data_IF_546535574761
#
_entry.id   IF_546535574761
#
_cell.length_a   1.000
_cell.length_b   1.000
_cell.length_c   1.000
_cell.angle_alpha   90.00
_cell.angle_beta   90.00
_cell.angle_gamma   90.00
#
_symmetry.space_group_name_H-M   'P 1'
#
loop_
_entity.id
_entity.type
_entity.pdbx_description
1 polymer ?
#
# COMPACT_ATOMS: atom_id res chain seq x y z
N UNK A 1 -52.24 21.67 -17.10
CA UNK A 1 -52.85 23.11 -17.58
C UNK A 1 -52.36 24.78 -16.63
N UNK A 2 -50.97 24.75 -17.26
CA UNK A 2 -50.50 26.59 -16.15
C UNK A 2 -49.33 26.88 -17.37
N UNK A 3 -49.81 28.00 -18.12
CA UNK A 3 -49.48 28.51 -19.72
C UNK A 3 -49.12 30.05 -18.50
N UNK A 4 -47.55 29.55 -18.67
CA UNK A 4 -46.96 31.06 -18.07
C UNK A 4 -46.48 31.84 -19.69
N UNK A 5 -46.82 32.87 -19.73
CA UNK A 5 -47.28 33.67 -21.06
C UNK A 5 -45.76 34.68 -21.07
N UNK A 6 -44.65 34.37 -21.67
CA UNK A 6 -43.77 34.99 -21.74
C UNK A 6 -44.17 36.10 -22.58
N UNK A 7 -43.95 37.56 -21.86
CA UNK A 7 -44.57 38.49 -22.83
C UNK A 7 -42.61 38.60 -23.62
N UNK A 8 -42.92 38.74 -24.99
CA UNK A 8 -41.59 39.28 -26.13
C UNK A 8 -41.84 40.61 -25.72
N UNK A 9 -40.90 41.49 -24.72
CA UNK A 9 -40.64 42.69 -24.98
C UNK A 9 -39.70 43.03 -26.33
N UNK A 10 -40.28 42.83 -27.42
CA UNK A 10 -39.95 43.56 -28.75
C UNK A 10 -39.01 44.98 -28.37
N UNK A 11 -37.56 45.07 -27.94
CA UNK A 11 -36.68 45.81 -27.75
C UNK A 11 -36.25 46.41 -29.44
N UNK A 12 -37.12 46.92 -30.25
CA UNK A 12 -36.59 47.81 -31.18
C UNK A 12 -35.86 49.03 -30.95
N UNK A 13 -34.42 48.12 -30.24
CA UNK A 13 -33.07 48.71 -30.24
C UNK A 13 -32.16 48.80 -31.83
N UNK A 14 -32.99 50.81 -32.46
CA UNK A 14 -32.81 50.62 -33.77
C UNK A 14 -30.83 50.15 -34.40
N UNK A 15 -30.45 49.79 -34.82
CA UNK A 15 -29.13 49.31 -35.24
C UNK A 15 -28.24 50.46 -35.20
N UNK A 16 -27.41 50.40 -34.10
CA UNK A 16 -26.26 50.96 -33.64
C UNK A 16 -25.41 50.12 -33.74
N UNK A 17 -25.14 50.60 -35.77
CA UNK A 17 -23.89 49.46 -36.46
C UNK A 17 -22.70 49.81 -35.33
N UNK A 18 -22.49 48.95 -34.07
CA UNK A 18 -21.29 48.81 -33.78
C UNK A 18 -19.76 48.73 -34.54
N UNK A 19 -18.93 49.74 -34.38
CA UNK A 19 -17.95 49.67 -35.21
C UNK A 19 -16.91 48.75 -34.58
N UNK A 20 -16.74 48.43 -33.36
CA UNK A 20 -16.43 47.38 -32.56
C UNK A 20 -16.84 45.84 -32.67
N UNK A 21 -15.66 44.70 -33.08
CA UNK A 21 -15.83 43.48 -32.92
C UNK A 21 -16.42 42.61 -31.99
N UNK A 22 -17.44 42.50 -31.49
CA UNK A 22 -18.09 42.21 -30.26
C UNK A 22 -17.60 40.71 -30.57
N UNK A 23 -17.07 40.04 -28.81
CA UNK A 23 -16.75 39.07 -27.66
C UNK A 23 -16.83 37.55 -28.75
N UNK A 24 -18.39 37.64 -29.15
CA UNK A 24 -18.54 35.94 -29.84
C UNK A 24 -17.62 35.83 -31.02
N UNK A 25 -17.89 37.13 -31.90
CA UNK A 25 -16.81 37.39 -33.31
C UNK A 25 -15.52 37.05 -32.87
N UNK A 26 -15.08 38.12 -32.01
CA UNK A 26 -13.91 37.76 -31.61
C UNK A 26 -13.32 36.39 -30.97
N UNK A 27 -14.14 35.67 -30.42
CA UNK A 27 -13.48 34.33 -30.08
C UNK A 27 -13.39 33.31 -31.47
N UNK A 28 -14.39 33.74 -32.27
CA UNK A 28 -14.01 32.84 -33.57
C UNK A 28 -12.50 32.76 -34.29
N UNK A 29 -12.21 34.32 -34.20
CA UNK A 29 -10.39 34.43 -34.59
C UNK A 29 -9.69 34.18 -33.59
N UNK A 30 -10.12 33.85 -31.99
CA UNK A 30 -9.25 33.02 -31.27
C UNK A 30 -8.56 31.63 -31.43
N UNK A 31 -7.37 31.41 -30.87
CA UNK A 31 -7.09 30.00 -30.94
C UNK A 31 -7.09 29.36 -30.00
N UNK A 32 -7.86 28.16 -29.25
CA UNK A 32 -8.22 27.57 -28.22
C UNK A 32 -6.86 26.94 -28.06
N UNK A 33 -6.47 27.26 -26.52
CA UNK A 33 -5.10 25.72 -25.73
C UNK A 33 -5.70 24.31 -25.18
N UNK A 34 -5.31 23.09 -26.12
CA UNK A 34 -5.61 22.37 -26.16
C UNK A 34 -4.38 21.64 -25.05
N UNK A 35 -4.96 21.22 -23.74
CA UNK A 35 -4.33 20.17 -22.68
C UNK A 35 -3.92 19.10 -23.20
N UNK A 36 -2.81 18.17 -22.58
CA UNK A 36 -2.58 17.04 -22.78
C UNK A 36 -3.76 16.42 -22.27
N UNK A 37 -3.85 14.90 -22.86
CA UNK A 37 -4.94 14.15 -22.24
C UNK A 37 -4.58 13.84 -20.25
N UNK A 38 -5.56 13.72 -20.38
CA UNK A 38 -5.21 13.89 -18.23
C UNK A 38 -5.93 12.37 -17.97
N UNK A 39 -5.20 11.20 -17.18
CA UNK A 39 -5.78 10.19 -16.93
C UNK A 39 -5.76 10.10 -15.25
N UNK A 40 -7.24 9.89 -14.93
CA UNK A 40 -7.58 9.81 -13.74
C UNK A 40 -7.19 8.74 -12.78
N UNK A 41 -6.36 7.72 -13.27
CA UNK A 41 -5.78 6.14 -12.84
C UNK A 41 -4.15 6.94 -12.70
N UNK A 42 -3.61 7.93 -12.53
CA UNK A 42 -2.14 8.31 -12.35
C UNK A 42 -2.78 8.73 -10.62
N UNK A 43 -1.77 7.97 -9.86
CA UNK A 43 -1.42 8.12 -8.82
C UNK A 43 -0.06 8.76 -8.36
N UNK A 44 -0.14 9.36 -7.05
CA UNK A 44 1.06 10.08 -6.42
C UNK A 44 2.10 8.67 -6.70
N UNK A 45 1.76 7.60 -6.67
CA UNK A 45 3.26 7.04 -6.52
C UNK A 45 4.02 6.73 -5.61
N UNK A 46 3.72 7.47 -4.50
CA UNK A 46 4.52 7.79 -2.91
C UNK A 46 5.45 6.51 -2.99
N UNK A 47 5.14 5.54 -2.22
CA UNK A 47 5.71 4.37 -2.38
C UNK A 47 7.06 3.97 -2.95
N UNK A 48 6.83 3.74 -4.20
CA UNK A 48 7.50 3.76 -5.47
C UNK A 48 8.56 4.68 -5.19
N UNK A 49 8.59 5.91 -4.83
CA UNK A 49 9.12 7.14 -4.39
C UNK A 49 10.49 6.92 -3.05
N UNK A 50 9.56 6.43 -2.00
CA UNK A 50 10.24 6.72 -0.53
C UNK A 50 11.20 5.13 -0.93
N UNK A 51 10.78 3.98 -1.46
CA UNK A 51 11.82 2.93 -1.25
C UNK A 51 12.98 3.17 -1.55
N UNK A 52 14.12 2.31 -0.47
CA UNK A 52 15.65 2.51 -1.01
C UNK A 52 15.55 1.45 -2.34
N UNK A 53 15.53 1.69 -3.34
CA UNK A 53 15.72 1.07 -4.41
C UNK A 53 17.47 0.56 -4.75
N UNK A 54 17.84 -0.89 -4.67
CA UNK A 54 18.76 -1.17 -4.81
C UNK A 54 18.85 -1.96 -6.24
N UNK A 55 20.22 -1.54 -6.99
CA UNK A 55 20.41 -2.35 -8.14
C UNK A 55 20.88 -3.39 -8.31
N UNK A 56 20.30 -4.44 -9.15
CA UNK A 56 20.60 -6.05 -9.01
C UNK A 56 21.50 -6.61 -10.31
N UNK A 57 22.50 -6.42 -10.45
CA UNK A 57 23.62 -6.64 -11.45
C UNK A 57 23.37 -7.80 -12.18
N UNK A 58 22.52 -8.46 -12.92
CA UNK A 58 22.45 -10.28 -12.99
C UNK A 58 20.93 -10.56 -12.40
N UNK A 59 19.87 -9.54 -12.18
CA UNK A 59 18.54 -9.91 -12.17
C UNK A 59 18.18 -10.98 -10.62
N UNK A 60 19.58 -11.37 -9.99
CA UNK A 60 19.53 -12.04 -8.61
C UNK A 60 19.75 -11.14 -7.62
N UNK A 61 18.80 -11.67 -6.52
CA UNK A 61 19.11 -10.43 -5.05
C UNK A 61 18.91 -11.97 -4.19
N UNK A 62 19.82 -12.35 -3.06
CA UNK A 62 20.16 -12.71 -2.39
C UNK A 62 20.36 -11.97 -1.04
N UNK A 63 19.99 -12.72 0.37
CA UNK A 63 20.11 -11.97 1.55
C UNK A 63 20.28 -13.29 1.94
N UNK A 64 21.59 -13.02 2.37
CA UNK A 64 22.03 -13.45 3.80
C UNK A 64 21.90 -13.29 5.03
N UNK A 65 21.11 -14.12 5.77
CA UNK A 65 20.94 -13.84 7.46
C UNK A 65 22.09 -14.57 7.86
N UNK A 66 22.47 -14.19 9.20
CA UNK A 66 23.11 -15.13 10.31
C UNK A 66 22.02 -14.85 11.06
N UNK A 67 22.12 -16.62 11.40
CA UNK A 67 21.54 -16.59 12.97
C UNK A 67 22.31 -16.19 14.60
N UNK A 68 21.25 -15.50 14.69
CA UNK A 68 21.77 -14.86 16.09
C UNK A 68 20.68 -15.14 16.91
N UNK A 69 20.46 -15.58 17.48
CA UNK A 69 19.61 -15.97 19.25
C UNK A 69 20.24 -15.61 20.24
N UNK A 70 19.54 -14.65 20.85
CA UNK A 70 20.15 -13.64 22.45
C UNK A 70 18.98 -14.11 23.47
N UNK A 71 19.93 -15.55 24.20
CA UNK A 71 18.93 -16.27 25.14
C UNK A 71 19.31 -14.97 26.12
N UNK A 72 17.57 -15.08 26.91
CA UNK A 72 17.39 -14.20 28.26
C UNK A 72 17.02 -12.80 27.70
N UNK A 73 15.85 -12.40 26.14
CA UNK A 73 15.08 -11.51 26.11
C UNK A 73 13.46 -11.88 26.07
N UNK A 74 13.48 -12.68 27.00
CA UNK A 74 12.16 -13.15 26.97
C UNK A 74 11.10 -13.29 26.07
N UNK A 75 11.77 -13.66 24.87
CA UNK A 75 11.13 -14.03 23.30
C UNK A 75 11.89 -15.48 22.39
N UNK A 76 11.17 -16.19 22.38
CA UNK A 76 11.20 -17.15 21.84
C UNK A 76 11.51 -17.15 20.00
N UNK A 77 12.72 -17.09 19.72
CA UNK A 77 13.26 -17.08 18.30
C UNK A 77 13.22 -17.95 17.60
N UNK A 78 12.64 -18.05 16.18
CA UNK A 78 12.64 -18.76 15.41
C UNK A 78 13.69 -18.95 14.39
N UNK A 79 14.05 -20.53 14.02
CA UNK A 79 14.74 -20.01 12.54
C UNK A 79 13.85 -20.82 11.70
N UNK A 80 14.16 -20.01 10.24
CA UNK A 80 13.04 -20.34 8.72
C UNK A 80 14.02 -20.64 8.25
N UNK A 81 13.66 -21.72 7.45
CA UNK A 81 14.16 -22.35 6.15
C UNK A 81 13.14 -22.30 4.98
N UNK A 82 13.15 -21.60 4.12
CA UNK A 82 12.47 -21.06 2.94
C UNK A 82 10.86 -20.90 3.58
N UNK A 83 10.02 -21.68 3.52
CA UNK A 83 8.60 -21.51 4.38
C UNK A 83 8.58 -22.04 5.52
N UNK A 84 9.16 -23.03 5.61
CA UNK A 84 9.36 -23.63 6.58
C UNK A 84 9.95 -23.26 8.20
N UNK A 85 9.20 -22.94 9.26
CA UNK A 85 9.39 -22.22 10.23
C UNK A 85 9.75 -23.00 11.56
N UNK A 86 11.13 -23.03 12.66
CA UNK A 86 11.35 -23.93 13.79
C UNK A 86 11.55 -23.44 14.49
N UNK A 87 10.90 -23.73 16.15
CA UNK A 87 11.60 -22.93 16.94
C UNK A 87 13.20 -23.21 17.05
N UNK A 88 13.71 -22.27 18.15
CA UNK A 88 15.34 -22.73 18.13
C UNK A 88 15.35 -23.26 19.75
N UNK A 89 15.51 -24.44 20.04
CA UNK A 89 15.61 -25.39 20.84
C UNK A 89 15.90 -24.46 22.28
N UNK A 90 17.25 -23.90 22.40
CA UNK A 90 17.49 -23.10 23.90
C UNK A 90 16.50 -22.04 24.21
N UNK A 91 16.06 -21.61 22.97
CA UNK A 91 15.57 -20.15 23.11
C UNK A 91 13.92 -20.76 23.97
N UNK A 92 13.17 -21.84 24.39
CA UNK A 92 12.47 -22.31 24.95
C UNK A 92 12.45 -22.24 26.38
N UNK A 93 13.76 -22.23 26.89
CA UNK A 93 14.05 -21.92 28.21
C UNK A 93 13.67 -20.44 28.77
N UNK A 94 13.21 -19.38 27.65
CA UNK A 94 12.50 -18.15 27.85
C UNK A 94 11.34 -18.20 28.70
N UNK A 95 10.30 -19.65 28.12
CA UNK A 95 8.68 -19.81 28.47
C UNK A 95 9.17 -19.99 30.32
N UNK A 96 8.11 -19.26 31.04
CA UNK A 96 8.56 -19.68 32.37
C UNK A 96 8.30 -21.17 32.92
N UNK A 97 7.69 -21.42 32.57
CA UNK A 97 7.84 -23.11 32.77
C UNK A 97 8.86 -24.00 32.72
N UNK A 98 9.72 -23.41 31.53
CA UNK A 98 11.07 -23.96 31.30
C UNK A 98 11.90 -23.31 31.32
N UNK A 99 11.90 -22.19 32.11
CA UNK A 99 12.96 -21.28 32.94
C UNK A 99 14.30 -22.47 33.78
N UNK A 100 15.39 -22.26 33.41
CA UNK A 100 16.76 -22.82 34.01
C UNK A 100 16.61 -24.31 33.86
N UNK A 101 16.03 -24.56 32.70
CA UNK A 101 16.41 -25.97 31.94
C UNK A 101 17.21 -25.91 30.72
N UNK A 102 18.11 -26.74 30.84
CA UNK A 102 19.41 -26.84 30.55
C UNK A 102 19.55 -27.70 29.39
N UNK A 103 18.90 -28.83 29.67
CA UNK A 103 19.15 -30.34 28.31
C UNK A 103 18.29 -30.00 27.43
N UNK A 104 19.49 -29.76 26.44
CA UNK A 104 19.25 -29.52 25.24
C UNK A 104 19.12 -30.94 24.44
N UNK A 105 19.39 -32.13 24.52
CA UNK A 105 18.18 -33.24 24.12
C UNK A 105 16.75 -33.31 24.00
N UNK A 106 16.38 -32.53 25.11
CA UNK A 106 14.96 -32.33 25.44
C UNK A 106 14.09 -31.34 25.31
N UNK A 107 15.03 -30.41 25.29
CA UNK A 107 14.44 -28.88 24.51
C UNK A 107 14.64 -29.36 23.04
N UNK A 108 15.29 -30.15 22.39
CA UNK A 108 15.56 -30.24 21.19
C UNK A 108 14.13 -31.07 20.67
N UNK A 109 14.10 -31.74 21.43
CA UNK A 109 12.92 -32.92 21.04
C UNK A 109 11.22 -32.57 21.24
N UNK A 110 11.46 -31.02 22.68
CA UNK A 110 10.16 -30.59 22.56
C UNK A 110 10.11 -29.30 21.38
N UNK A 111 11.04 -28.69 20.74
CA UNK A 111 11.11 -28.13 19.49
C UNK A 111 10.45 -29.06 18.01
N UNK A 112 10.63 -30.11 18.57
CA UNK A 112 10.36 -31.17 17.32
C UNK A 112 8.53 -31.09 17.14
N UNK A 113 8.08 -31.06 18.37
CA UNK A 113 6.86 -31.03 18.33
C UNK A 113 6.22 -30.36 17.83
N UNK A 114 6.31 -29.09 17.79
CA UNK A 114 5.62 -27.63 17.27
C UNK A 114 5.83 -28.06 16.01
N UNK A 115 3.94 -27.40 15.70
CA UNK A 115 3.29 -27.42 13.70
C UNK A 115 3.29 -26.08 13.72
N UNK A 116 4.26 -25.96 12.26
CA UNK A 116 3.40 -24.67 11.56
C UNK A 116 1.91 -24.68 11.04
N UNK A 117 1.20 -23.86 11.94
CA UNK A 117 0.10 -23.38 11.02
C UNK A 117 -0.30 -22.19 10.27
N UNK A 118 -0.55 -22.35 9.72
CA UNK A 118 -0.89 -21.00 8.35
C UNK A 118 -2.60 -20.65 8.70
N UNK A 119 -2.98 -19.50 8.58
CA UNK A 119 -4.10 -18.39 8.80
C UNK A 119 -3.90 -17.48 7.90
N UNK A 120 -5.65 -17.09 7.41
CA UNK A 120 -6.25 -16.40 6.68
C UNK A 120 -6.32 -15.20 7.58
N UNK A 121 -6.19 -13.88 6.26
CA UNK A 121 -6.57 -12.40 6.85
C UNK A 121 -7.99 -12.81 7.59
N UNK A 122 -8.34 -12.29 9.18
CA UNK A 122 -9.64 -12.41 10.14
C UNK A 122 -10.19 -13.89 10.76
N UNK A 123 -8.87 -15.10 10.50
CA UNK A 123 -9.17 -16.25 11.49
C UNK A 123 -8.59 -15.82 12.78
N UNK A 124 -8.88 -16.28 13.73
CA UNK A 124 -8.59 -16.12 14.85
C UNK A 124 -7.73 -17.18 15.32
N UNK A 125 -6.59 -16.93 15.93
CA UNK A 125 -5.25 -17.68 16.50
C UNK A 125 -5.72 -18.16 17.72
N UNK A 126 -6.14 -17.31 18.59
CA UNK A 126 -6.43 -18.19 19.71
C UNK A 126 -7.67 -17.16 20.54
N UNK A 127 -8.75 -17.84 21.42
CA UNK A 127 -9.88 -17.03 21.95
C UNK A 127 -9.55 -17.57 23.65
N UNK A 128 -10.03 -16.13 23.83
CA UNK A 128 -9.73 -16.38 25.65
C UNK A 128 -10.40 -16.44 26.24
#
# INVERSE_FOLDING_TARGET
MTVAESVGSDFEAGEQSSLSLGTAAARNLATTTKSVPQMQAISSRWLLRTLPWIETKGGAYRVNRRLSYAVGDGRVTFTNVGSEVRVVPPELGELPLLRGFDDEAVLSALADRFVQQEFEPGDVIVEF
#
